data_IF_729788221545
#
_entry.id   IF_729788221545
#
_cell.length_a   1.000
_cell.length_b   1.000
_cell.length_c   1.000
_cell.angle_alpha   90.00
_cell.angle_beta   90.00
_cell.angle_gamma   90.00
#
_symmetry.space_group_name_H-M   'P 1'
#
loop_
_entity.id
_entity.type
_entity.pdbx_description
1 polymer ?
#
# COMPACT_ATOMS: atom_id res chain seq x y z
N UNK A 1 -4.23 -35.86 -25.22
CA UNK A 1 -4.76 -34.23 -25.25
C UNK A 1 -5.20 -33.83 -23.84
N UNK A 2 -4.21 -33.69 -23.21
CA UNK A 2 -5.12 -32.42 -21.60
C UNK A 2 -3.66 -31.67 -21.06
N UNK A 3 -3.75 -30.42 -21.32
CA UNK A 3 -2.48 -29.45 -20.76
C UNK A 3 -2.23 -29.55 -19.79
N UNK A 4 -0.96 -30.05 -19.28
CA UNK A 4 -0.76 -29.80 -17.93
C UNK A 4 0.39 -28.98 -18.01
N UNK A 5 0.17 -27.53 -18.47
CA UNK A 5 0.61 -26.56 -17.86
C UNK A 5 0.85 -26.26 -16.49
N UNK A 6 1.42 -26.94 -16.14
CA UNK A 6 1.96 -26.82 -14.49
C UNK A 6 2.98 -25.57 -14.23
N UNK A 7 1.76 -24.34 -14.16
CA UNK A 7 2.37 -23.55 -14.22
C UNK A 7 2.60 -22.59 -13.03
N UNK A 8 4.21 -22.65 -13.21
CA UNK A 8 5.04 -21.73 -12.28
C UNK A 8 4.28 -20.34 -11.21
N UNK A 9 4.02 -20.92 -10.33
CA UNK A 9 2.82 -20.41 -8.98
C UNK A 9 4.10 -20.26 -7.96
N UNK A 10 5.12 -19.88 -8.85
CA UNK A 10 6.46 -19.00 -7.26
C UNK A 10 5.51 -18.23 -6.38
N UNK A 11 4.96 -19.26 -5.50
CA UNK A 11 4.07 -18.39 -4.39
C UNK A 11 5.36 -17.53 -3.48
N UNK A 12 5.82 -16.53 -4.13
CA UNK A 12 6.73 -16.11 -3.05
C UNK A 12 6.32 -15.96 -1.87
N UNK A 13 7.04 -16.06 -0.73
CA UNK A 13 7.03 -15.88 0.10
C UNK A 13 6.15 -14.41 0.63
N UNK A 14 5.12 -14.14 1.73
CA UNK A 14 5.16 -12.61 1.34
C UNK A 14 5.72 -12.32 2.43
N UNK A 15 7.10 -11.97 2.19
CA UNK A 15 7.68 -11.35 3.16
C UNK A 15 7.03 -10.17 3.49
N UNK A 16 6.37 -9.79 4.98
CA UNK A 16 5.45 -8.83 5.10
C UNK A 16 6.73 -7.36 5.81
N UNK A 17 6.84 -7.07 4.74
CA UNK A 17 8.34 -6.17 4.92
C UNK A 17 6.94 -4.97 4.73
N UNK A 18 6.74 -4.07 5.97
CA UNK A 18 6.57 -3.20 6.11
C UNK A 18 6.27 -1.74 5.43
N UNK A 19 5.43 -1.92 4.63
CA UNK A 19 5.32 -0.66 3.27
C UNK A 19 5.63 0.83 4.05
N UNK A 20 6.79 1.60 3.87
CA UNK A 20 6.55 3.21 4.09
C UNK A 20 5.99 4.05 3.50
N UNK A 21 4.67 4.50 3.34
CA UNK A 21 4.36 5.43 2.82
C UNK A 21 4.93 6.76 2.27
N UNK A 22 5.75 7.15 2.90
CA UNK A 22 6.57 8.17 2.08
C UNK A 22 7.95 8.18 1.59
N UNK A 23 8.09 6.57 1.65
CA UNK A 23 9.35 6.21 0.65
C UNK A 23 8.95 5.03 -0.62
N UNK A 24 8.07 4.29 -0.31
CA UNK A 24 7.39 3.17 -1.24
C UNK A 24 7.69 3.88 -2.72
N UNK A 25 7.58 2.86 -3.30
CA UNK A 25 7.28 3.21 -4.94
C UNK A 25 5.85 2.78 -5.31
N UNK A 26 5.78 3.04 -6.49
CA UNK A 26 3.92 2.62 -6.98
C UNK A 26 3.87 1.22 -7.11
N UNK A 27 4.45 0.61 -7.00
CA UNK A 27 4.15 -0.74 -7.11
C UNK A 27 4.30 -1.52 -5.74
N UNK A 28 5.29 -0.90 -4.76
CA UNK A 28 4.70 -1.23 -3.28
C UNK A 28 3.18 -0.74 -2.84
N UNK A 29 2.75 0.47 -3.16
CA UNK A 29 1.90 1.03 -2.51
C UNK A 29 0.93 0.04 -3.36
N UNK A 30 0.33 -0.07 -4.31
CA UNK A 30 -0.06 -0.87 -4.95
C UNK A 30 -0.03 -2.73 -4.63
N UNK A 31 0.86 -2.95 -3.85
CA UNK A 31 0.42 -4.21 -3.10
C UNK A 31 -0.75 -4.07 -2.11
N UNK A 32 -0.85 -3.22 -1.13
CA UNK A 32 -1.82 -2.89 -0.60
C UNK A 32 -3.23 -3.31 -1.07
N UNK A 33 -4.14 -4.14 -0.34
CA UNK A 33 -5.63 -4.44 -0.83
C UNK A 33 -6.43 -3.08 -1.28
N UNK A 34 -6.76 -2.71 -2.17
CA UNK A 34 -7.68 -1.70 -2.20
C UNK A 34 -6.84 -0.64 -3.00
N UNK A 35 -5.50 -0.38 -2.86
CA UNK A 35 -4.80 0.65 -3.57
C UNK A 35 -4.53 -0.21 -5.18
N UNK A 36 -5.54 0.60 -5.71
CA UNK A 36 -5.12 0.24 -7.30
C UNK A 36 -3.69 1.83 -7.91
N UNK A 37 -3.54 1.83 -9.49
CA UNK A 37 -2.70 2.49 -9.67
C UNK A 37 -2.99 4.32 -9.14
N UNK A 38 -4.26 4.62 -9.57
CA UNK A 38 -4.70 5.64 -9.14
C UNK A 38 -4.63 5.97 -7.66
N UNK A 39 -4.80 5.14 -6.64
CA UNK A 39 -4.83 5.51 -5.38
C UNK A 39 -3.30 5.78 -5.41
N UNK A 40 -2.34 5.00 -5.77
CA UNK A 40 -0.82 4.99 -5.54
C UNK A 40 -0.22 6.36 -5.83
N UNK A 41 -0.90 6.78 -7.33
CA UNK A 41 -0.50 8.34 -7.92
C UNK A 41 -0.84 9.23 -6.64
N UNK A 42 -1.79 8.81 -6.28
CA UNK A 42 -2.59 10.16 -4.92
C UNK A 42 -1.61 10.18 -4.41
N UNK A 43 -0.84 8.90 -3.48
CA UNK A 43 -0.65 9.47 -1.86
C UNK A 43 0.85 9.57 -3.09
N UNK A 44 1.52 9.51 -3.64
CA UNK A 44 3.08 10.07 -4.04
C UNK A 44 2.68 11.34 -4.34
N UNK A 45 1.95 11.87 -4.70
CA UNK A 45 0.91 12.92 -4.93
C UNK A 45 1.48 14.28 -3.67
N UNK A 46 0.49 13.14 -2.55
CA UNK A 46 0.28 14.01 -1.30
C UNK A 46 1.54 13.93 -0.75
N UNK A 47 2.56 13.26 -0.77
CA UNK A 47 3.73 13.15 -0.43
C UNK A 47 4.67 13.92 -0.45
N UNK A 48 4.61 14.51 -1.79
CA UNK A 48 5.65 15.39 -2.88
C UNK A 48 4.76 16.92 -2.16
N UNK A 49 3.23 16.85 -1.57
CA UNK A 49 2.94 18.19 -1.43
C UNK A 49 3.15 18.99 0.31
N UNK A 50 2.66 17.30 0.93
CA UNK A 50 2.74 17.15 2.37
C UNK A 50 3.25 15.85 3.15
N UNK A 51 4.25 15.66 4.33
CA UNK A 51 4.54 14.58 4.05
C UNK A 51 3.22 13.47 5.06
N UNK A 52 3.36 13.05 4.96
CA UNK A 52 2.80 11.28 5.67
C UNK A 52 3.06 11.20 6.94
N UNK A 53 1.89 11.43 7.77
CA UNK A 53 2.41 11.27 9.10
C UNK A 53 1.76 9.66 9.90
N UNK A 54 0.33 10.19 9.18
CA UNK A 54 -0.36 8.70 9.59
C UNK A 54 -1.29 8.67 8.77
N UNK A 55 -1.72 6.99 8.67
CA UNK A 55 -2.43 6.96 7.46
C UNK A 55 -3.70 7.70 7.15
N UNK A 56 -4.58 8.31 8.22
CA UNK A 56 -5.43 9.16 8.37
C UNK A 56 -5.38 10.34 7.87
N UNK A 57 -4.25 10.76 7.36
CA UNK A 57 -4.07 12.18 6.68
C UNK A 57 -4.21 11.77 5.13
N UNK A 58 -4.40 10.39 4.99
CA UNK A 58 -5.00 9.97 3.24
C UNK A 58 -6.25 10.11 3.22
N UNK A 59 -7.46 9.89 4.27
CA UNK A 59 -8.53 10.56 4.46
C UNK A 59 -9.76 11.79 3.68
N UNK A 60 -8.61 11.92 3.87
CA UNK A 60 -8.86 13.97 2.80
C UNK A 60 -8.76 13.65 1.27
N UNK A 61 -8.24 12.27 0.59
CA UNK A 61 -7.75 11.98 -0.47
C UNK A 61 -9.38 11.29 -0.97
N UNK A 62 -9.90 11.72 -2.39
CA UNK A 62 -11.06 11.24 -2.78
C UNK A 62 -11.10 9.80 -3.42
N UNK A 63 -11.31 8.45 -2.32
CA UNK A 63 -11.40 7.70 -2.68
C UNK A 63 -11.03 6.28 -1.68
N UNK A 64 -10.09 7.56 -0.36
CA UNK A 64 -9.88 6.71 0.84
C UNK A 64 -10.24 6.36 1.69
N UNK A 65 -11.79 5.77 1.76
CA UNK A 65 -12.36 5.53 2.58
C UNK A 65 -11.27 4.97 4.31
N UNK A 66 -12.33 4.90 5.65
CA UNK A 66 -11.70 3.88 6.27
C UNK A 66 -11.31 3.03 6.45
N UNK A 67 -12.27 2.08 5.54
CA UNK A 67 -11.71 0.62 5.83
C UNK A 67 -10.32 0.47 4.62
N UNK A 68 -9.80 1.54 3.70
CA UNK A 68 -8.53 1.31 3.20
C UNK A 68 -7.57 2.13 3.72
N UNK A 69 -7.95 2.87 4.76
CA UNK A 69 -7.34 4.01 5.80
C UNK A 69 -6.73 2.32 7.09
N UNK A 70 -7.44 2.18 7.17
CA UNK A 70 -7.11 0.76 7.92
C UNK A 70 -6.21 -0.72 7.71
N UNK A 71 -7.04 -1.11 6.33
CA UNK A 71 -5.79 -1.99 5.23
C UNK A 71 -4.26 -1.35 5.02
N UNK A 72 -3.93 -0.39 5.03
CA UNK A 72 -3.10 0.99 4.94
C UNK A 72 -2.32 0.51 6.45
N UNK A 73 -2.82 1.32 7.41
CA UNK A 73 -2.76 0.84 8.77
C UNK A 73 -2.12 -0.28 9.58
N UNK A 74 -2.65 -1.94 8.63
CA UNK A 74 -1.96 -2.95 9.01
C UNK A 74 -0.84 -3.37 7.70
N UNK A 75 -0.81 -3.15 6.68
CA UNK A 75 0.93 -3.19 5.94
C UNK A 75 1.85 -2.05 6.24
N UNK A 76 1.45 -1.39 7.04
CA UNK A 76 3.05 -0.15 7.03
C UNK A 76 3.12 -0.33 8.68
N UNK A 77 4.35 0.33 8.50
CA UNK A 77 5.12 0.87 9.67
C UNK A 77 5.00 1.85 9.67
N UNK A 78 4.06 2.31 9.92
CA UNK A 78 4.68 4.00 10.16
C UNK A 78 4.96 3.68 11.35
N UNK A 79 6.30 3.99 11.95
CA UNK A 79 6.89 4.44 13.17
C UNK A 79 6.39 5.22 13.89
N UNK A 80 4.98 4.97 13.76
CA UNK A 80 4.05 6.13 15.36
C UNK A 80 5.27 5.96 16.48
N UNK A 81 6.09 7.12 17.30
CA UNK A 81 6.54 7.41 17.71
C UNK A 81 5.88 6.84 19.19
N UNK A 82 6.43 6.04 19.54
CA UNK A 82 5.44 5.49 20.89
C UNK A 82 6.03 6.15 21.68
N UNK A 83 4.57 6.77 21.96
CA UNK A 83 4.29 8.00 23.16
C UNK A 83 5.17 7.88 24.57
#
# INVERSE_FOLDING_TARGET
>A
MKKIFLGLMLSCAFLFASINLNSASKEELMQIKGIGEKKASMIIDFRKKQKINNPEDLLILKGFGKGLVENIQKDIKVKGAKK
#
